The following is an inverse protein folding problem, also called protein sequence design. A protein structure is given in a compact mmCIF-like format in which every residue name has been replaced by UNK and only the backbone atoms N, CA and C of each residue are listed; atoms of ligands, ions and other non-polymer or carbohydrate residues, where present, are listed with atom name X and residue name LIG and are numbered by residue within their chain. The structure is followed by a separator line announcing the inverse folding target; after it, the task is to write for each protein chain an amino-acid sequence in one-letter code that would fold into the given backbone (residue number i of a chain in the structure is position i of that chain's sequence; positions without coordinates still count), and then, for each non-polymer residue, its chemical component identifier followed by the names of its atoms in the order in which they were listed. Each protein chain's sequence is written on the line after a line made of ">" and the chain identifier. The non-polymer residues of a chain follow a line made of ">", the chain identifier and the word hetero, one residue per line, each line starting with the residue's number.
data_IF_971840953199
#
_entry.id   IF_971840953199
#
_cell.length_a   1.000
_cell.length_b   1.000
_cell.length_c   1.000
_cell.angle_alpha   90.00
_cell.angle_beta   90.00
_cell.angle_gamma   90.00
#
_symmetry.space_group_name_H-M   'P 1'
#
loop_
_entity.id
_entity.type
_entity.pdbx_description
1 polymer ?
#
# COMPACT_ATOMS: atom_id res chain seq x y z
N UNK A 1 16.94 35.12 -8.26
CA UNK A 1 16.46 34.74 -9.94
C UNK A 1 17.46 33.47 -9.79
N UNK A 2 18.41 32.38 -8.90
CA UNK A 2 18.44 31.51 -8.86
C UNK A 2 17.74 30.54 -8.56
N UNK A 3 16.61 30.22 -7.64
CA UNK A 3 15.79 29.33 -7.35
C UNK A 3 15.07 28.42 -8.81
N UNK A 4 14.90 29.00 -9.96
CA UNK A 4 14.39 28.40 -10.88
C UNK A 4 14.55 28.01 -11.77
N UNK A 5 16.07 27.87 -12.01
CA UNK A 5 17.46 26.99 -12.75
C UNK A 5 17.15 25.83 -12.01
N UNK A 6 17.44 25.64 -10.84
CA UNK A 6 17.46 24.49 -9.92
C UNK A 6 16.79 23.59 -10.38
N UNK A 7 15.29 24.26 -10.71
CA UNK A 7 14.18 23.20 -10.71
C UNK A 7 13.94 22.79 -11.95
N UNK A 8 14.21 23.82 -12.74
CA UNK A 8 14.58 22.86 -14.23
C UNK A 8 15.67 21.89 -14.39
N UNK A 9 16.64 22.19 -13.71
CA UNK A 9 17.54 20.72 -13.62
C UNK A 9 17.35 19.64 -13.01
N UNK A 10 16.52 20.03 -11.75
CA UNK A 10 16.02 18.71 -11.29
C UNK A 10 15.25 17.57 -11.95
N UNK A 11 14.43 18.38 -12.75
CA UNK A 11 13.59 17.71 -14.08
C UNK A 11 14.22 17.44 -14.95
N UNK A 12 15.39 17.47 -15.44
CA UNK A 12 15.87 17.05 -16.45
C UNK A 12 17.00 15.84 -16.29
N UNK A 13 17.44 15.77 -14.94
CA UNK A 13 17.88 14.56 -14.29
C UNK A 13 16.57 13.63 -14.27
N UNK A 14 15.50 13.54 -14.09
CA UNK A 14 14.17 12.82 -14.01
C UNK A 14 13.79 12.45 -15.18
N UNK A 15 13.93 13.30 -16.65
CA UNK A 15 13.58 13.40 -17.96
C UNK A 15 15.08 12.08 -18.22
N UNK A 16 15.92 12.32 -17.75
CA UNK A 16 17.23 11.74 -18.30
C UNK A 16 17.31 9.42 -17.55
N UNK A 17 16.56 9.62 -16.79
CA UNK A 17 16.71 8.63 -16.00
C UNK A 17 15.55 7.72 -16.45
N UNK A 18 14.18 8.56 -17.32
CA UNK A 18 12.74 7.37 -17.63
C UNK A 18 13.25 7.23 -18.63
N UNK A 19 14.49 8.06 -19.70
CA UNK A 19 14.81 7.56 -21.01
C UNK A 19 15.59 6.21 -20.77
N UNK A 20 16.19 6.12 -19.85
CA UNK A 20 16.31 4.52 -20.00
C UNK A 20 15.26 3.19 -20.33
N UNK A 21 15.47 2.82 -21.99
CA UNK A 21 14.56 1.95 -22.58
C UNK A 21 14.17 1.27 -21.90
N UNK A 22 13.03 0.62 -21.52
CA UNK A 22 12.46 -0.48 -20.57
C UNK A 22 12.53 -2.02 -21.39
N UNK A 23 12.83 -2.39 -20.80
CA UNK A 23 13.06 -4.24 -21.14
C UNK A 23 12.12 -4.29 -22.04
N UNK A 24 12.12 -5.31 -23.18
CA UNK A 24 10.90 -5.56 -24.04
C UNK A 24 9.85 -6.41 -23.14
N UNK A 25 10.11 -7.21 -21.98
CA UNK A 25 9.77 -7.58 -21.24
C UNK A 25 8.37 -6.92 -20.23
N UNK A 26 8.87 -5.91 -19.69
CA UNK A 26 7.95 -4.87 -19.32
C UNK A 26 7.15 -3.89 -19.69
N UNK A 27 7.09 -4.44 -20.84
CA UNK A 27 5.89 -3.28 -21.72
C UNK A 27 4.74 -4.08 -21.16
N UNK A 28 3.53 -3.69 -20.86
CA UNK A 28 2.18 -4.11 -20.95
C UNK A 28 1.62 -4.39 -22.48
N UNK A 29 1.15 -5.64 -22.77
CA UNK A 29 1.04 -6.44 -24.01
C UNK A 29 -0.23 -4.80 -25.04
N UNK A 30 -0.09 -4.67 -26.22
CA UNK A 30 -0.55 -3.91 -26.57
C UNK A 30 -2.07 -3.54 -26.55
N UNK A 31 -2.75 -5.02 -26.03
CA UNK A 31 -3.93 -5.61 -26.64
C UNK A 31 -4.75 -5.16 -24.75
N UNK A 32 -3.87 -4.60 -23.58
CA UNK A 32 -4.76 -4.03 -22.89
C UNK A 32 -4.56 -2.60 -22.96
N UNK A 33 -6.36 -2.38 -23.88
CA UNK A 33 -6.57 -1.32 -24.13
C UNK A 33 -6.19 -0.37 -22.90
N UNK A 34 -5.21 0.99 -23.18
CA UNK A 34 -5.04 2.22 -22.92
C UNK A 34 -6.09 2.65 -22.30
N UNK A 35 -7.58 2.31 -22.01
CA UNK A 35 -8.80 2.80 -21.76
C UNK A 35 -8.62 3.04 -20.15
N UNK A 36 -7.74 4.29 -20.05
CA UNK A 36 -8.34 5.78 -19.29
C UNK A 36 -8.29 4.89 -17.82
N UNK A 37 -7.14 4.42 -17.80
CA UNK A 37 -7.08 3.86 -16.42
C UNK A 37 -6.68 4.70 -15.19
N UNK A 38 -8.06 5.85 -14.92
CA UNK A 38 -8.22 6.81 -13.86
C UNK A 38 -8.63 6.54 -12.22
N UNK A 39 -8.33 6.60 -11.32
CA UNK A 39 -9.09 6.32 -9.98
C UNK A 39 -8.54 4.95 -10.07
N UNK A 40 -7.80 4.23 -10.46
CA UNK A 40 -6.84 2.90 -10.08
C UNK A 40 -6.09 3.15 -9.10
N UNK A 41 -6.13 2.03 -8.18
CA UNK A 41 -5.25 1.47 -6.87
C UNK A 41 -4.06 0.87 -7.06
N UNK A 42 -2.76 1.83 -7.03
CA UNK A 42 -1.51 0.48 -7.11
C UNK A 42 -0.97 -0.49 -5.79
N UNK A 43 -1.09 -1.37 -6.03
CA UNK A 43 -0.66 -2.50 -4.95
C UNK A 43 0.67 -2.86 -5.43
N UNK A 44 1.43 -2.94 -4.43
CA UNK A 44 3.13 -3.40 -4.57
C UNK A 44 3.18 -4.62 -3.57
N UNK A 45 3.35 -5.69 -4.34
CA UNK A 45 3.60 -6.77 -3.80
C UNK A 45 2.29 -7.62 -3.50
N UNK A 46 2.34 -9.01 -4.72
CA UNK A 46 0.88 -9.86 -4.95
C UNK A 46 1.26 -10.77 -3.81
N UNK A 47 2.15 -11.08 -2.50
CA UNK A 47 2.20 -11.85 -1.80
C UNK A 47 0.74 -12.15 -0.77
N UNK A 48 0.63 -13.07 0.00
CA UNK A 48 -0.50 -13.10 1.21
C UNK A 48 -1.68 -12.01 1.14
N UNK A 49 -0.81 -10.83 1.96
CA UNK A 49 -1.59 -9.78 1.79
C UNK A 49 -2.36 -9.06 1.02
N UNK A 50 -1.13 -8.69 -0.03
CA UNK A 50 -1.44 -8.02 -1.65
C UNK A 50 -2.60 -9.13 -2.14
N UNK A 51 -2.53 -10.35 -2.34
CA UNK A 51 -3.70 -11.15 -2.99
C UNK A 51 -5.49 -11.29 -2.11
N UNK A 52 -5.31 -11.16 -0.87
CA UNK A 52 -6.21 -11.11 -0.23
C UNK A 52 -6.77 -9.42 -0.52
N UNK A 53 -6.44 -8.43 -0.34
CA UNK A 53 -6.38 -7.17 -0.45
C UNK A 53 -7.14 -6.48 -1.89
N UNK A 54 -6.43 -7.20 -2.88
CA UNK A 54 -6.96 -7.16 -4.41
C UNK A 54 -8.06 -7.82 -4.58
N UNK A 55 -8.60 -8.90 -4.02
CA UNK A 55 -10.05 -9.85 -3.93
C UNK A 55 -11.05 -9.07 -3.31
N UNK A 56 -10.53 -8.50 -2.42
CA UNK A 56 -11.55 -6.98 -1.71
C UNK A 56 -11.63 -6.15 -2.14
N UNK A 57 -11.14 -5.74 -3.16
CA UNK A 57 -10.90 -3.96 -3.68
C UNK A 57 -11.40 -4.91 -4.91
N UNK A 58 -11.17 -5.71 -5.40
CA UNK A 58 -12.36 -6.38 -6.93
C UNK A 58 -13.61 -6.51 -6.81
N UNK A 59 -14.17 -6.91 -5.35
CA UNK A 59 -15.72 -7.15 -4.80
C UNK A 59 -16.23 -5.73 -4.67
N UNK A 60 -15.37 -4.57 -4.56
CA UNK A 60 -16.07 -3.41 -4.30
C UNK A 60 -15.66 -2.76 -5.81
N UNK A 61 -15.37 -3.40 -6.78
CA UNK A 61 -15.13 -2.93 -8.38
C UNK A 61 -13.65 -1.77 -8.33
N UNK A 62 -13.42 -1.24 -7.25
CA UNK A 62 -12.30 -0.64 -7.67
C UNK A 62 -10.91 -1.39 -8.17
N UNK A 63 -10.78 -0.18 -9.34
CA UNK A 63 -9.66 -1.07 -10.43
C UNK A 63 -8.11 -0.74 -9.55
N UNK A 64 -7.68 -2.50 -9.44
CA UNK A 64 -6.21 -2.26 -9.41
C UNK A 64 -4.76 -2.47 -10.75
N UNK A 65 -4.11 -1.71 -10.27
CA UNK A 65 -2.83 -2.33 -10.96
C UNK A 65 -2.25 -3.41 -10.14
N UNK A 66 -1.42 -4.68 -10.12
CA UNK A 66 -0.47 -5.00 -9.14
C UNK A 66 0.78 -4.66 -9.56
N UNK A 67 1.84 -4.40 -9.04
CA UNK A 67 3.41 -4.05 -9.30
C UNK A 67 4.21 -4.88 -8.50
N UNK A 68 4.51 -6.36 -9.22
CA UNK A 68 5.25 -7.45 -8.63
C UNK A 68 6.74 -7.90 -9.50
N UNK A 69 7.87 -7.85 -8.54
CA UNK A 69 9.00 -8.32 -9.20
C UNK A 69 9.41 -10.00 -9.46
N UNK A 70 8.32 -10.67 -9.16
CA UNK A 70 7.90 -11.75 -9.77
C UNK A 70 7.21 -11.96 -11.04
N UNK A 71 8.04 -12.32 -12.13
CA UNK A 71 7.79 -12.76 -13.48
C UNK A 71 6.57 -13.50 -13.90
N UNK A 72 6.79 -14.76 -13.22
CA UNK A 72 6.12 -15.84 -13.22
C UNK A 72 4.70 -15.48 -12.47
N UNK A 73 4.76 -14.95 -11.37
CA UNK A 73 3.58 -14.48 -11.14
C UNK A 73 3.07 -13.27 -11.39
N UNK A 74 3.65 -12.65 -12.77
CA UNK A 74 2.93 -11.78 -13.08
C UNK A 74 2.11 -12.07 -14.23
N UNK A 75 3.22 -13.22 -15.04
CA UNK A 75 2.28 -13.81 -15.97
C UNK A 75 0.86 -14.94 -15.67
N UNK A 76 1.03 -15.40 -14.34
CA UNK A 76 0.33 -15.89 -13.72
C UNK A 76 -1.23 -15.35 -13.99
N UNK A 77 -1.08 -13.89 -13.34
CA UNK A 77 -1.88 -12.47 -13.31
C UNK A 77 -2.58 -12.48 -14.21
N UNK A 78 -1.62 -11.98 -15.04
CA UNK A 78 -2.00 -11.34 -16.30
C UNK A 78 -3.11 -12.39 -16.93
N UNK A 79 -2.66 -13.67 -17.01
CA UNK A 79 -3.58 -14.83 -17.67
C UNK A 79 -4.59 -15.06 -17.15
N UNK A 80 -5.52 -14.60 -15.76
CA UNK A 80 -6.34 -14.16 -14.90
C UNK A 80 -7.22 -13.06 -15.59
N UNK A 81 -6.43 -12.30 -16.41
CA UNK A 81 -7.41 -10.89 -16.35
C UNK A 81 -7.32 -9.97 -15.35
N UNK A 82 -6.45 -10.18 -14.80
CA UNK A 82 -5.50 -9.27 -13.77
C UNK A 82 -4.29 -8.13 -14.01
N UNK A 83 -4.74 -7.12 -14.39
CA UNK A 83 -3.64 -5.73 -14.18
C UNK A 83 -2.63 -6.11 -13.32
N UNK A 84 -1.34 -6.54 -14.03
CA UNK A 84 -0.58 -6.60 -13.54
C UNK A 84 0.81 -6.07 -13.94
N UNK A 85 2.34 -5.54 -13.86
CA UNK A 85 3.25 -5.32 -13.83
C UNK A 85 4.42 -5.50 -13.74
N UNK A 86 5.37 -6.44 -14.25
CA UNK A 86 6.56 -6.72 -13.90
C UNK A 86 7.83 -5.99 -13.39
N UNK A 87 8.33 -5.74 -12.68
CA UNK A 87 8.79 -4.49 -12.16
C UNK A 87 9.60 -4.33 -10.89
N UNK A 88 10.52 -3.96 -10.75
CA UNK A 88 11.21 -3.69 -9.18
C UNK A 88 10.18 -2.29 -8.82
N UNK A 89 9.34 -1.81 -7.82
CA UNK A 89 8.81 -0.59 -7.27
C UNK A 89 9.94 0.39 -6.62
N UNK A 90 11.32 -0.08 -6.48
CA UNK A 90 12.02 1.43 -6.52
C UNK A 90 12.36 2.02 -7.90
N UNK A 91 12.22 1.18 -9.08
CA UNK A 91 12.63 1.71 -10.02
C UNK A 91 11.58 2.47 -11.00
N UNK A 92 11.82 3.99 -11.15
CA UNK A 92 11.11 5.02 -11.70
C UNK A 92 9.94 4.51 -12.73
N UNK A 93 10.80 3.78 -13.67
CA UNK A 93 10.13 3.17 -14.59
C UNK A 93 9.08 2.24 -14.48
N UNK A 94 8.93 1.38 -13.39
CA UNK A 94 8.05 0.24 -12.79
C UNK A 94 6.84 0.93 -12.08
N UNK A 95 7.09 2.08 -11.89
CA UNK A 95 6.01 3.08 -10.98
C UNK A 95 5.35 4.18 -12.27
N UNK A 96 6.12 4.12 -13.65
CA UNK A 96 5.31 4.83 -14.46
C UNK A 96 4.64 3.85 -15.22
N UNK A 97 4.90 2.50 -15.67
CA UNK A 97 4.36 1.62 -16.08
C UNK A 97 2.79 1.12 -15.45
N UNK A 98 3.26 1.05 -13.96
CA UNK A 98 2.22 1.22 -12.87
C UNK A 98 1.07 2.37 -12.99
N UNK A 99 1.26 2.98 -14.04
CA UNK A 99 0.42 4.75 -13.88
C UNK A 99 0.24 5.11 -12.65
N UNK A 100 1.26 5.28 -11.45
CA UNK A 100 1.45 5.80 -10.21
C UNK A 100 1.26 7.21 -10.49
N UNK A 101 1.53 8.04 -11.33
CA UNK A 101 1.45 9.52 -11.88
C UNK A 101 0.15 9.78 -11.75
N UNK A 102 -1.20 8.67 -12.24
CA UNK A 102 -2.37 8.59 -12.10
C UNK A 102 -3.26 8.26 -11.16
N UNK A 103 -2.31 7.47 -10.27
CA UNK A 103 -3.21 6.92 -9.28
C UNK A 103 -3.32 7.64 -7.85
N UNK A 104 -4.72 7.52 -7.13
CA UNK A 104 -4.83 8.58 -5.97
C UNK A 104 -4.08 7.85 -4.90
N UNK A 105 -3.95 6.51 -5.10
CA UNK A 105 -3.51 5.23 -4.02
C UNK A 105 -2.85 4.61 -4.27
N UNK A 106 -1.18 4.26 -3.60
CA UNK A 106 -0.72 3.28 -3.57
C UNK A 106 -0.53 2.48 -2.14
N UNK A 107 -0.59 1.20 -2.41
CA UNK A 107 -0.46 0.47 -0.97
C UNK A 107 0.88 -0.22 -1.36
N UNK A 108 1.51 -0.40 0.06
CA UNK A 108 2.71 -1.27 -0.07
C UNK A 108 2.08 -2.63 0.69
N UNK A 109 3.10 -3.64 0.47
CA UNK A 109 2.38 -5.05 1.14
C UNK A 109 3.60 -5.69 1.36
N UNK A 110 4.52 -5.46 0.76
CA UNK A 110 6.28 -6.08 1.05
C UNK A 110 6.62 -5.48 2.72
N UNK A 111 7.90 -6.59 2.84
CA UNK A 111 8.09 -6.45 3.93
C UNK A 111 9.76 -5.85 4.64
N UNK A 112 9.70 -5.10 3.87
CA UNK A 112 11.19 -4.36 3.96
C UNK A 112 11.03 -2.60 3.95
N UNK A 113 11.31 -2.09 5.09
CA UNK A 113 10.98 -0.40 5.71
C UNK A 113 12.09 0.19 4.57
N UNK A 114 12.89 -0.39 4.75
CA UNK A 114 13.82 0.47 3.37
C UNK A 114 13.37 0.61 1.94
N UNK A 115 13.04 -0.39 1.12
CA UNK A 115 12.50 -0.56 0.05
C UNK A 115 10.80 0.44 0.11
N UNK A 116 10.27 0.11 1.14
CA UNK A 116 8.98 0.97 1.12
C UNK A 116 9.39 2.74 1.55
N UNK A 117 10.37 3.20 1.90
CA UNK A 117 10.39 4.37 2.14
C UNK A 117 11.49 5.11 0.81
N UNK A 118 11.76 4.27 0.29
CA UNK A 118 12.52 4.27 -1.41
C UNK A 118 11.22 4.40 -2.53
N UNK A 119 10.47 3.46 -2.26
CA UNK A 119 9.33 3.84 -2.88
C UNK A 119 8.45 4.19 -3.04
N UNK A 120 8.10 5.24 -1.47
CA UNK A 120 7.54 6.32 -1.10
C UNK A 120 8.23 7.63 -1.14
N UNK A 121 9.08 7.56 -1.51
CA UNK A 121 10.26 8.65 -1.84
C UNK A 121 10.17 8.82 -3.54
N UNK A 122 10.03 7.96 -4.42
CA UNK A 122 10.30 7.59 -5.77
C UNK A 122 8.74 8.36 -6.52
N UNK A 123 8.04 7.73 -5.28
CA UNK A 123 6.38 7.92 -6.14
C UNK A 123 5.71 9.24 -5.91
N UNK A 124 6.52 9.95 -4.90
CA UNK A 124 6.23 11.29 -4.33
C UNK A 124 6.77 12.36 -5.64
N UNK A 125 8.04 11.82 -6.20
CA UNK A 125 8.57 12.47 -7.50
C UNK A 125 7.54 12.51 -8.78
N UNK A 126 6.91 11.68 -8.90
CA UNK A 126 6.14 11.26 -9.43
C UNK A 126 4.37 11.42 -9.91
N UNK A 127 4.41 11.73 -8.35
CA UNK A 127 2.85 11.79 -8.05
C UNK A 127 2.78 12.99 -6.70
N UNK A 128 3.10 14.25 -6.53
CA UNK A 128 3.35 14.78 -5.16
C UNK A 128 1.74 14.74 -4.67
N UNK A 129 0.57 13.95 -5.31
CA UNK A 129 -0.28 14.40 -4.10
C UNK A 129 -0.88 12.42 -4.15
N UNK A 130 -0.23 11.54 -4.24
CA UNK A 130 -0.17 10.26 -4.31
C UNK A 130 -0.21 10.33 -2.57
N UNK A 131 -1.75 9.30 -2.40
CA UNK A 131 -1.50 8.67 -0.74
C UNK A 131 -1.27 7.44 -0.31
N UNK A 132 -0.73 7.12 0.42
CA UNK A 132 -0.28 5.60 0.49
C UNK A 132 -1.03 4.80 2.20
N UNK A 133 -0.86 3.87 1.55
CA UNK A 133 -0.94 2.92 3.03
C UNK A 133 0.27 1.98 3.15
N UNK A 134 1.04 1.70 4.07
CA UNK A 134 1.96 0.92 4.45
C UNK A 134 1.60 -0.35 5.46
N UNK A 135 2.31 -1.61 5.53
CA UNK A 135 2.28 -2.23 6.15
C UNK A 135 3.67 -2.46 7.21
N UNK A 136 3.37 -1.93 8.24
CA UNK A 136 4.57 -1.92 9.39
C UNK A 136 4.25 -3.85 10.02
N UNK A 137 5.71 -4.23 10.34
CA UNK A 137 5.75 -5.60 10.59
C UNK A 137 6.09 -5.95 12.62
N UNK A 138 6.45 -4.19 12.72
CA UNK A 138 6.81 -4.09 14.59
C UNK A 138 6.18 -2.76 14.98
N UNK A 139 5.64 -3.04 16.31
CA UNK A 139 5.13 -1.16 16.84
C UNK A 139 6.46 -0.78 16.56
N UNK A 140 7.69 -0.53 16.69
CA UNK A 140 8.95 0.41 16.21
C UNK A 140 8.60 0.97 14.81
N UNK A 141 8.80 -0.15 14.34
CA UNK A 141 8.18 0.44 12.52
C UNK A 141 7.17 1.01 12.72
N UNK A 142 6.08 0.78 12.97
CA UNK A 142 5.22 1.78 12.57
C UNK A 142 5.19 3.09 12.90
N UNK A 143 5.28 3.12 14.52
CA UNK A 143 5.76 4.30 15.00
C UNK A 143 6.76 5.08 14.33
N UNK A 144 8.32 4.70 13.64
CA UNK A 144 9.08 5.14 12.90
C UNK A 144 8.26 6.18 11.67
N UNK A 145 7.61 5.11 10.79
CA UNK A 145 6.70 5.39 9.15
C UNK A 145 5.81 6.36 9.73
N UNK A 146 4.65 6.45 10.96
CA UNK A 146 3.80 7.16 11.39
C UNK A 146 5.19 8.42 11.82
N UNK A 147 6.23 9.03 12.67
CA UNK A 147 6.75 9.90 12.79
C UNK A 147 7.04 10.71 11.28
N UNK A 148 7.51 9.82 10.45
CA UNK A 148 8.19 10.39 9.44
C UNK A 148 7.33 11.09 8.50
N UNK A 149 5.33 10.74 8.67
CA UNK A 149 5.25 10.93 7.96
C UNK A 149 4.47 10.10 6.34
N UNK A 150 4.91 9.31 6.27
CA UNK A 150 5.27 8.62 4.95
C UNK A 150 3.67 7.81 4.48
N UNK A 151 2.75 7.97 5.05
CA UNK A 151 1.69 7.37 4.87
C UNK A 151 0.39 6.91 5.95
N UNK A 152 -0.89 6.35 5.69
CA UNK A 152 -1.27 5.67 6.58
C UNK A 152 -0.77 3.66 6.57
N UNK A 153 -0.21 4.15 8.62
CA UNK A 153 0.60 2.85 8.49
C UNK A 153 -0.41 1.82 9.13
N UNK A 154 -0.60 0.80 8.81
CA UNK A 154 -1.08 -0.47 9.38
C UNK A 154 -0.15 -1.65 9.77
N UNK A 155 -0.36 -1.83 11.09
CA UNK A 155 0.33 -2.59 12.45
C UNK A 155 -0.17 -4.09 12.00
N UNK A 156 0.16 -4.93 11.70
CA UNK A 156 -0.80 -5.96 11.57
C UNK A 156 -0.80 -6.79 12.38
N UNK A 157 -0.38 -7.03 13.78
CA UNK A 157 -0.92 -7.66 15.19
C UNK A 157 -1.93 -7.27 15.77
N UNK A 158 -1.54 -5.01 15.48
CA UNK A 158 -2.61 -4.45 16.29
C UNK A 158 -4.12 -4.81 15.32
N UNK A 159 -3.67 -4.72 14.29
CA UNK A 159 -5.29 -4.45 13.08
C UNK A 159 -5.70 -6.11 13.64
N UNK A 160 -5.11 -7.21 13.95
CA UNK A 160 -5.71 -8.29 14.33
C UNK A 160 -6.26 -8.18 15.79
N UNK A 161 -5.48 -7.94 16.71
CA UNK A 161 -6.18 -7.59 18.43
C UNK A 161 -7.62 -7.05 17.94
N UNK A 162 -7.41 -6.03 17.65
CA UNK A 162 -8.65 -4.82 17.18
C UNK A 162 -9.54 -5.70 16.25
N UNK A 163 -9.59 -6.73 15.50
CA UNK A 163 -10.65 -7.42 14.93
C UNK A 163 -11.27 -8.73 15.68
N UNK A 164 -10.38 -8.87 16.66
CA UNK A 164 -10.50 -10.18 17.53
C UNK A 164 -11.09 -9.43 18.83
N UNK A 165 -10.74 -8.07 19.00
CA UNK A 165 -11.60 -7.63 20.43
C UNK A 165 -13.21 -7.34 19.68
N UNK A 166 -13.14 -6.85 18.47
CA UNK A 166 -14.38 -6.18 17.59
C UNK A 166 -15.64 -7.80 18.05
N UNK A 167 -14.85 -8.76 17.26
CA UNK A 167 -15.61 -10.01 17.81
C UNK A 167 -16.11 -10.90 18.96
N UNK A 168 -15.33 -10.22 19.42
CA UNK A 168 -15.72 -10.55 21.50
C UNK A 168 -16.76 -9.82 21.69
N UNK A 169 -16.18 -8.76 21.58
CA UNK A 169 -17.60 -7.46 21.91
C UNK A 169 -18.78 -7.92 20.80
N UNK A 170 -19.15 -8.17 19.92
CA UNK A 170 -20.20 -8.61 19.16
C UNK A 170 -20.83 -10.02 20.04
N UNK A 171 -20.22 -10.81 19.91
CA UNK A 171 -20.41 -12.30 20.60
C UNK A 171 -20.89 -12.43 22.02
N UNK A 172 -19.97 -11.84 23.56
CA UNK A 172 -20.45 -10.69 24.56
C UNK A 172 -21.52 -10.42 24.96
N UNK A 173 -21.28 -9.19 24.20
CA UNK A 173 -22.23 -7.48 24.47
C UNK A 173 -23.11 -7.64 23.70
N UNK A 174 -23.17 -8.06 22.50
CA UNK A 174 -24.15 -7.64 21.07
C UNK A 174 -25.53 -8.89 21.32
N UNK A 175 -24.92 -9.78 21.91
CA UNK A 175 -25.67 -10.90 21.71
C UNK A 175 -26.88 -10.72 23.10
N UNK A 176 -28.41 -11.37 21.83
CA UNK A 176 -29.81 -10.51 22.65
C UNK A 176 -29.70 -10.98 23.93
N UNK A 177 -29.66 -10.01 24.90
CA UNK A 177 -30.25 -9.97 26.35
C UNK A 177 -30.72 -8.37 26.39
N UNK A 178 -31.91 -7.92 26.06
CA UNK A 178 -32.26 -6.71 26.87
C UNK A 178 -32.27 -6.04 28.26
N UNK A 179 -31.46 -6.73 29.40
CA UNK A 179 -31.47 -6.63 30.86
C UNK A 179 -30.01 -5.84 30.93
N UNK A 180 -28.81 -5.93 29.73
CA UNK A 180 -27.34 -5.56 29.84
C UNK A 180 -26.87 -3.90 29.62
N UNK A 181 -28.14 -2.97 29.66
CA UNK A 181 -27.43 -1.79 29.57
C UNK A 181 -27.11 -1.43 30.96
N UNK A 182 -26.66 -2.03 31.83
CA UNK A 182 -26.43 -1.27 33.51
C UNK A 182 -25.20 -1.61 33.70
N UNK A 183 -24.72 -2.63 33.48
CA UNK A 183 -22.55 -2.93 33.56
C UNK A 183 -22.08 -1.87 32.76
N UNK A 184 -22.21 -0.84 31.57
CA UNK A 184 -21.40 -0.39 31.13
C UNK A 184 -20.62 0.84 31.39
N UNK A 185 -21.34 1.18 32.89
CA UNK A 185 -20.88 2.54 33.34
C UNK A 185 -20.01 2.06 34.13
N UNK A 186 -19.68 1.27 34.70
CA UNK A 186 -18.76 0.75 36.19
C UNK A 186 -17.74 0.00 36.05
N UNK A 187 -17.21 -0.25 34.63
CA UNK A 187 -15.67 -0.96 34.34
C UNK A 187 -14.94 0.00 33.71
N UNK A 188 -14.59 1.17 35.00
CA UNK A 188 -12.87 1.42 34.83
C UNK A 188 -12.10 0.47 35.12
N UNK A 189 -11.87 -0.15 34.32
CA UNK A 189 -10.10 -1.21 34.57
C UNK A 189 -9.33 -0.35 34.40
N UNK A 190 -8.52 -0.20 35.25
CA UNK A 190 -7.01 0.34 35.37
C UNK A 190 -5.96 -0.28 34.25
N UNK A 191 -5.28 0.31 33.38
CA UNK A 191 -4.74 0.07 32.58
C UNK A 191 -3.57 -1.01 33.01
N UNK A 192 -3.33 -2.09 32.76
CA UNK A 192 -2.30 -3.26 32.67
C UNK A 192 -1.44 -2.62 32.74
N UNK A 193 -0.26 -2.85 34.01
CA UNK A 193 0.95 -2.34 33.66
C UNK A 193 1.83 -2.89 32.44
N UNK A 194 2.70 -2.21 31.96
CA UNK A 194 3.55 -3.07 31.09
C UNK A 194 4.25 -3.98 31.60
N UNK A 195 4.45 -4.99 30.20
CA UNK A 195 5.45 -6.29 31.12
C UNK A 195 6.54 -5.71 30.97
N UNK A 196 7.19 -6.28 32.23
CA UNK A 196 8.69 -6.11 32.44
C UNK A 196 9.40 -7.02 31.52
N UNK A 197 10.97 -6.00 30.82
CA UNK A 197 11.41 -6.86 29.93
C UNK A 197 12.46 -7.80 30.94
N UNK A 198 12.41 -9.08 30.54
CA UNK A 198 13.34 -10.01 31.06
C UNK A 198 14.93 -10.16 29.98
#
# INVERSE_FOLDING_TARGET
>A
MQKVGDFLKRKSKLFRVAAARPSPQSLMPDDVEQKKITGHVVVVGYGEVGRKLCNELNKLNIPVVILDKDDALVQKLRRSSLTAIQGDAVDPSSLLQAHVHKSPLLILTIRDEILERKVVETSKLLNPDIKFILRATSDSEAANMTADNLGMVVQASTALADKMSELVRKELLEGDNPEDEEIVENSKIDPVPPANPS
#
